data_IF_047738831082
#
_entry.id   IF_047738831082
#
_cell.length_a   1.000
_cell.length_b   1.000
_cell.length_c   1.000
_cell.angle_alpha   90.00
_cell.angle_beta   90.00
_cell.angle_gamma   90.00
#
_symmetry.space_group_name_H-M   'P 1'
#
loop_
_entity.id
_entity.type
_entity.pdbx_description
1 polymer ?
#
# COMPACT_ATOMS: atom_id res chain seq x y z
N UNK A 1 21.66 46.93 -64.21
CA UNK A 1 23.04 45.85 -64.35
C UNK A 1 22.08 44.51 -63.77
N UNK A 2 22.30 43.52 -64.59
CA UNK A 2 22.04 42.00 -64.25
C UNK A 2 20.62 41.64 -64.66
N UNK A 3 20.63 40.67 -65.48
CA UNK A 3 19.44 40.11 -65.83
C UNK A 3 19.42 38.84 -65.03
N UNK A 4 17.92 37.64 -64.43
CA UNK A 4 17.55 36.27 -64.28
C UNK A 4 18.26 35.40 -63.75
N UNK A 5 17.59 34.75 -63.23
CA UNK A 5 17.67 33.36 -63.16
C UNK A 5 17.75 32.39 -61.92
N UNK A 6 16.00 31.84 -62.30
CA UNK A 6 15.73 31.32 -60.98
C UNK A 6 16.64 29.68 -60.95
N UNK A 7 17.07 29.15 -59.50
CA UNK A 7 17.54 28.00 -59.56
C UNK A 7 17.14 27.43 -58.07
N UNK A 8 16.13 26.17 -58.65
CA UNK A 8 15.08 25.09 -57.52
C UNK A 8 16.55 24.57 -57.40
N UNK A 9 17.12 23.95 -55.83
CA UNK A 9 17.79 23.24 -55.42
C UNK A 9 16.91 21.90 -55.14
N UNK A 10 16.16 20.80 -56.07
CA UNK A 10 15.54 19.67 -56.17
C UNK A 10 16.74 18.99 -56.05
N UNK A 11 17.17 18.61 -54.66
CA UNK A 11 17.61 17.22 -53.60
C UNK A 11 18.38 17.64 -52.66
N UNK A 12 18.12 17.92 -51.23
CA UNK A 12 18.39 17.34 -50.32
C UNK A 12 17.41 16.79 -49.56
N UNK A 13 17.50 15.04 -49.36
CA UNK A 13 16.15 15.10 -48.79
C UNK A 13 16.22 14.85 -47.01
N UNK A 14 16.04 16.17 -46.04
CA UNK A 14 16.24 16.04 -45.14
C UNK A 14 14.43 15.90 -44.67
N UNK A 15 14.50 14.64 -44.03
CA UNK A 15 13.36 14.03 -43.49
C UNK A 15 12.33 14.64 -42.88
N UNK A 16 11.44 15.00 -43.35
CA UNK A 16 9.98 15.86 -42.88
C UNK A 16 9.43 15.07 -41.64
N UNK A 17 10.57 14.73 -40.71
CA UNK A 17 10.07 13.14 -39.66
C UNK A 17 10.39 13.69 -38.34
N UNK A 18 11.49 14.52 -38.15
CA UNK A 18 12.34 14.71 -37.03
C UNK A 18 11.64 15.61 -36.05
N UNK A 19 10.48 16.47 -35.93
CA UNK A 19 9.71 17.19 -35.13
C UNK A 19 8.64 16.79 -34.47
N UNK A 20 8.59 16.06 -33.67
CA UNK A 20 7.72 14.72 -32.75
C UNK A 20 8.13 14.11 -31.41
N UNK A 21 9.76 14.31 -31.21
CA UNK A 21 10.33 14.19 -29.87
C UNK A 21 10.99 14.83 -29.10
N UNK A 22 9.99 16.49 -28.79
CA UNK A 22 10.08 17.37 -27.45
C UNK A 22 9.09 17.29 -26.86
N UNK A 23 8.39 16.19 -26.59
CA UNK A 23 7.23 16.25 -25.43
C UNK A 23 6.98 15.40 -24.81
N UNK A 24 8.52 14.21 -24.45
CA UNK A 24 8.31 12.83 -24.28
C UNK A 24 8.81 12.67 -22.52
N UNK A 25 9.78 13.72 -22.64
CA UNK A 25 10.45 13.81 -21.33
C UNK A 25 10.03 14.74 -19.96
N UNK A 26 8.51 14.65 -20.27
CA UNK A 26 7.65 15.68 -18.85
C UNK A 26 7.77 13.77 -17.81
N UNK A 27 8.84 13.81 -16.93
CA UNK A 27 8.85 12.49 -16.15
C UNK A 27 7.64 13.25 -15.69
N UNK A 28 6.78 11.64 -15.53
CA UNK A 28 5.42 11.82 -14.51
C UNK A 28 5.84 11.77 -13.15
N UNK A 29 6.26 12.74 -12.24
CA UNK A 29 6.71 12.74 -10.98
C UNK A 29 5.62 12.19 -9.59
N UNK A 30 4.42 12.00 -10.19
CA UNK A 30 3.19 11.02 -9.88
C UNK A 30 4.13 9.52 -9.68
N UNK A 31 3.44 9.35 -7.49
CA UNK A 31 3.91 7.88 -7.72
C UNK A 31 3.41 6.97 -8.07
N UNK A 32 3.43 5.50 -8.15
CA UNK A 32 2.55 4.01 -8.12
C UNK A 32 2.62 3.58 -7.03
N UNK A 33 1.64 2.61 -6.90
CA UNK A 33 1.24 1.91 -5.83
C UNK A 33 2.34 0.46 -5.82
N UNK A 34 2.35 0.23 -6.86
CA UNK A 34 3.13 -0.93 -7.59
C UNK A 34 4.51 -0.52 -7.25
N UNK A 35 5.29 0.53 -7.50
CA UNK A 35 6.65 0.73 -7.14
C UNK A 35 6.60 0.80 -5.97
N UNK A 36 6.30 2.17 -5.18
CA UNK A 36 6.32 1.91 -3.78
C UNK A 36 6.07 0.65 -3.03
N UNK A 37 5.24 0.08 -3.27
CA UNK A 37 5.07 -1.46 -3.02
C UNK A 37 6.44 -2.63 -3.16
N UNK A 38 6.90 -2.25 -4.08
CA UNK A 38 8.29 -3.53 -4.32
C UNK A 38 9.43 -2.71 -3.82
N UNK A 39 9.70 -1.25 -4.15
CA UNK A 39 10.59 -0.65 -3.43
C UNK A 39 10.50 -0.74 -1.38
N UNK A 40 9.35 -0.90 -1.23
CA UNK A 40 8.80 -1.21 0.44
C UNK A 40 9.24 -2.74 0.58
N UNK A 41 9.04 -3.62 0.19
CA UNK A 41 9.32 -4.41 0.58
C UNK A 41 10.65 -4.93 0.56
N UNK A 42 11.50 -4.56 -0.59
CA UNK A 42 12.80 -4.61 -0.39
C UNK A 42 13.49 -4.03 0.80
N UNK A 43 13.34 -3.16 1.21
CA UNK A 43 13.72 -2.19 2.38
C UNK A 43 13.54 -2.98 3.44
N UNK A 44 12.36 -3.85 3.68
CA UNK A 44 11.58 -4.56 4.99
C UNK A 44 12.88 -5.58 5.07
N UNK A 45 12.86 -6.28 3.74
CA UNK A 45 13.33 -7.90 3.75
C UNK A 45 14.97 -7.45 4.40
N UNK A 46 15.54 -6.01 3.71
CA UNK A 46 16.67 -5.71 4.15
C UNK A 46 17.40 -5.43 5.83
N UNK A 47 15.96 -4.70 5.90
CA UNK A 47 16.46 -3.92 7.44
C UNK A 47 16.05 -5.50 8.70
N UNK A 48 15.47 -6.35 8.12
CA UNK A 48 14.90 -6.98 9.27
C UNK A 48 14.55 -8.79 9.02
N UNK A 49 15.64 -9.68 10.16
CA UNK A 49 15.71 -11.01 9.85
C UNK A 49 14.84 -11.72 10.16
N UNK A 50 14.43 -12.78 9.54
CA UNK A 50 12.90 -13.64 10.38
C UNK A 50 11.67 -13.08 10.25
N UNK A 51 11.06 -12.01 9.11
CA UNK A 51 10.05 -11.70 9.41
C UNK A 51 9.08 -12.02 7.87
N UNK A 52 8.24 -12.65 8.45
CA UNK A 52 7.10 -12.99 7.26
C UNK A 52 6.53 -11.97 7.08
N UNK A 53 6.06 -11.59 5.31
CA UNK A 53 5.46 -10.25 4.72
C UNK A 53 3.84 -11.20 4.23
N UNK A 54 2.57 -10.10 4.04
CA UNK A 54 1.80 -10.59 3.42
C UNK A 54 1.09 -9.35 3.05
N UNK A 55 1.47 -9.49 1.68
CA UNK A 55 0.22 -8.23 0.61
C UNK A 55 -1.16 -8.24 0.69
N UNK A 56 -1.55 -7.44 1.14
CA UNK A 56 -3.18 -7.75 0.83
C UNK A 56 -3.97 -8.74 1.21
N UNK A 57 -3.73 -7.86 2.71
CA UNK A 57 -4.21 -8.90 4.06
C UNK A 57 -5.75 -8.27 4.60
N UNK A 58 -6.90 -9.31 4.64
CA UNK A 58 -7.71 -8.70 4.75
C UNK A 58 -8.33 -8.64 6.36
N UNK A 59 -8.44 -7.55 7.37
CA UNK A 59 -8.51 -7.55 8.63
C UNK A 59 -9.77 -7.55 8.82
N UNK A 60 -11.26 -8.19 8.31
CA UNK A 60 -12.01 -8.26 7.89
C UNK A 60 -13.31 -6.70 8.05
N UNK A 61 -12.87 -6.66 7.02
CA UNK A 61 -13.79 -5.22 6.76
C UNK A 61 -12.35 -4.52 6.36
N UNK A 62 -11.13 -4.03 6.22
CA UNK A 62 -10.22 -3.51 5.87
C UNK A 62 -9.13 -4.11 5.16
N UNK A 63 -8.41 -4.13 3.94
CA UNK A 63 -7.53 -4.87 3.40
C UNK A 63 -6.16 -3.60 3.92
N UNK A 64 -4.80 -4.48 4.40
CA UNK A 64 -4.04 -3.99 4.68
C UNK A 64 -2.99 -4.34 3.67
N UNK A 65 -2.42 -2.97 2.98
CA UNK A 65 -1.59 -3.14 1.68
C UNK A 65 -0.15 -4.63 1.72
N UNK A 66 0.44 -4.04 3.50
CA UNK A 66 1.68 -4.59 3.68
C UNK A 66 1.02 -5.32 5.37
N UNK A 67 1.05 -6.30 5.54
CA UNK A 67 1.33 -6.98 7.01
C UNK A 67 2.72 -7.55 7.13
N UNK A 68 3.31 -6.72 8.33
CA UNK A 68 4.46 -7.79 8.40
C UNK A 68 4.57 -8.11 10.19
N UNK A 69 4.92 -9.42 10.22
CA UNK A 69 5.20 -9.81 11.38
C UNK A 69 6.39 -10.74 11.65
N UNK A 70 7.05 -10.14 12.66
CA UNK A 70 8.01 -10.57 13.63
C UNK A 70 7.59 -11.54 14.70
N UNK A 71 8.93 -12.05 15.13
CA UNK A 71 8.52 -12.44 16.47
C UNK A 71 7.48 -11.97 17.67
N UNK A 72 7.63 -10.81 17.33
CA UNK A 72 6.97 -9.88 18.95
C UNK A 72 5.60 -9.23 18.05
N UNK A 73 5.77 -8.51 17.09
CA UNK A 73 4.86 -7.07 16.64
C UNK A 73 4.08 -7.33 15.18
N UNK A 74 2.95 -7.61 15.20
CA UNK A 74 2.31 -7.40 14.32
C UNK A 74 2.21 -6.14 13.15
N UNK A 75 2.74 -5.48 12.77
CA UNK A 75 3.23 -4.52 11.81
C UNK A 75 1.87 -3.98 10.71
N UNK A 76 1.23 -3.00 10.25
CA UNK A 76 1.04 -2.64 9.17
C UNK A 76 1.77 -1.59 8.27
N UNK A 77 1.51 -1.67 6.88
CA UNK A 77 1.59 -0.81 5.99
C UNK A 77 0.90 -0.39 4.78
N UNK A 78 0.26 0.37 5.09
CA UNK A 78 -0.70 1.56 4.22
C UNK A 78 -0.21 2.08 2.98
N UNK A 79 -0.60 1.94 1.56
CA UNK A 79 -0.14 2.47 0.55
C UNK A 79 -1.21 3.71 0.47
N UNK A 80 -0.77 4.70 0.34
CA UNK A 80 -1.26 5.79 -0.66
C UNK A 80 -0.48 6.73 -1.69
N UNK A 81 -0.78 6.24 -3.48
CA UNK A 81 0.23 6.90 -4.39
C UNK A 81 -0.40 8.33 -4.34
N UNK A 82 0.50 9.31 -4.96
CA UNK A 82 -0.14 10.60 -5.62
C UNK A 82 -1.89 10.52 -6.49
N UNK A 83 -2.15 9.11 -6.62
CA UNK A 83 -3.28 8.64 -7.76
C UNK A 83 -4.44 8.50 -6.41
N UNK A 84 -4.11 7.97 -5.26
CA UNK A 84 -5.11 7.57 -4.36
C UNK A 84 -5.81 8.69 -3.93
N UNK A 85 -6.99 8.05 -3.54
CA UNK A 85 -7.71 9.25 -2.44
C UNK A 85 -7.73 8.50 -1.42
N UNK A 86 -7.92 9.31 -0.12
CA UNK A 86 -7.84 9.57 0.92
C UNK A 86 -9.13 9.37 1.76
N UNK A 87 -10.08 8.77 0.80
CA UNK A 87 -11.64 8.45 0.88
C UNK A 87 -11.52 7.58 1.87
N UNK A 88 -11.12 6.71 1.97
CA UNK A 88 -11.51 5.19 2.92
C UNK A 88 -10.45 5.29 3.71
N UNK A 89 -9.73 6.30 3.83
CA UNK A 89 -8.13 6.03 5.26
C UNK A 89 -9.03 6.50 6.31
N UNK A 90 -10.32 7.30 6.99
CA UNK A 90 -10.54 7.19 8.02
C UNK A 90 -11.50 5.61 8.55
N UNK A 91 -12.19 5.09 7.59
CA UNK A 91 -12.33 3.78 8.23
C UNK A 91 -11.31 2.59 8.41
N UNK A 92 -10.46 3.11 7.84
CA UNK A 92 -9.31 1.72 7.50
C UNK A 92 -8.38 2.24 9.24
N UNK A 93 -8.48 3.15 9.11
CA UNK A 93 -7.32 3.70 10.07
C UNK A 93 -8.36 2.59 11.35
N UNK A 94 -9.52 3.31 11.75
CA UNK A 94 -10.33 2.58 13.08
C UNK A 94 -10.09 0.96 13.09
N UNK A 95 -9.99 0.36 12.04
CA UNK A 95 -10.00 -1.21 11.88
C UNK A 95 -8.44 -1.45 12.29
N UNK A 96 -7.40 -0.71 11.47
CA UNK A 96 -6.16 -1.00 12.01
C UNK A 96 -5.73 -0.61 13.15
N UNK A 97 -5.96 0.78 14.42
CA UNK A 97 -6.00 1.12 15.19
C UNK A 97 -6.21 -0.41 16.49
N UNK A 98 -7.81 -0.53 15.93
CA UNK A 98 -7.92 -2.10 16.92
C UNK A 98 -7.04 -3.40 16.69
N UNK A 99 -5.88 -3.23 15.34
CA UNK A 99 -5.58 -4.81 15.09
C UNK A 99 -4.16 -5.28 14.97
N UNK A 100 -3.22 -3.88 14.90
CA UNK A 100 -1.90 -3.90 14.21
C UNK A 100 -1.39 -3.11 15.34
N UNK A 101 -0.03 -4.02 16.12
CA UNK A 101 0.70 -3.20 16.88
C UNK A 101 1.37 -1.75 16.85
N UNK A 102 2.05 -1.82 15.53
CA UNK A 102 2.19 -0.56 14.92
C UNK A 102 1.60 -0.65 13.83
N UNK A 103 1.54 1.02 12.57
CA UNK A 103 0.77 1.08 11.97
C UNK A 103 1.87 1.56 11.37
N UNK A 104 1.75 2.11 9.53
CA UNK A 104 2.55 2.99 9.37
C UNK A 104 2.26 3.51 8.08
N UNK A 105 1.66 5.04 7.10
CA UNK A 105 1.33 4.69 6.50
C UNK A 105 2.34 5.45 4.91
N UNK A 106 1.92 5.18 3.93
CA UNK A 106 3.58 4.93 2.88
C UNK A 106 2.62 5.70 1.78
N UNK A 107 2.93 7.06 1.70
CA UNK A 107 2.49 8.27 0.50
C UNK A 107 3.12 8.80 -0.33
N UNK A 108 2.50 9.26 -1.43
CA UNK A 108 3.18 10.11 -2.57
C UNK A 108 3.45 11.61 -2.03
N UNK A 109 4.01 12.67 -2.39
CA UNK A 109 4.34 13.36 -1.28
C UNK A 109 3.15 14.39 -1.23
N UNK A 110 1.84 14.62 -2.80
CA UNK A 110 1.02 15.29 -3.01
C UNK A 110 0.09 14.87 -1.43
N UNK A 111 -0.12 13.52 -0.89
CA UNK A 111 -0.57 13.08 0.03
C UNK A 111 -0.26 13.82 1.64
N UNK A 112 0.97 14.03 1.68
CA UNK A 112 1.51 14.60 3.00
C UNK A 112 0.35 15.57 3.73
N UNK A 113 0.08 16.78 3.12
CA UNK A 113 -0.76 18.09 3.78
C UNK A 113 -1.83 17.05 4.75
N UNK A 114 -2.46 16.26 3.54
CA UNK A 114 -3.90 15.56 4.11
C UNK A 114 -3.50 14.54 5.46
N UNK A 115 -2.87 13.95 4.94
CA UNK A 115 -2.56 12.95 5.53
C UNK A 115 -2.00 13.20 7.16
N UNK A 116 -0.81 14.25 7.32
CA UNK A 116 -0.42 14.29 8.13
C UNK A 116 -1.84 15.49 9.46
N UNK A 117 -2.82 15.74 8.76
CA UNK A 117 -3.49 16.41 9.23
C UNK A 117 -4.85 15.54 10.59
N UNK A 118 -4.82 14.30 9.77
CA UNK A 118 -5.93 13.14 10.11
C UNK A 118 -5.32 12.08 10.80
N UNK A 119 -4.11 11.78 10.64
CA UNK A 119 -3.35 10.39 10.74
C UNK A 119 -2.45 10.35 12.47
N UNK A 120 -3.41 9.72 13.76
CA UNK A 120 -2.33 9.39 15.19
C UNK A 120 -1.19 9.82 14.79
N UNK A 121 -0.37 10.47 16.18
CA UNK A 121 0.81 11.09 16.34
C UNK A 121 1.64 9.23 16.55
N UNK A 122 0.88 8.45 16.57
CA UNK A 122 1.66 6.99 17.34
C UNK A 122 2.08 6.45 15.64
N UNK A 123 1.43 6.67 14.70
CA UNK A 123 1.37 5.74 12.88
C UNK A 123 2.87 6.42 12.43
N UNK A 124 3.13 5.99 12.13
CA UNK A 124 4.92 6.11 11.22
C UNK A 124 4.24 6.82 9.67
N UNK A 125 4.70 7.62 9.30
CA UNK A 125 4.68 8.05 7.90
C UNK A 125 6.14 8.00 7.34
N UNK A 126 6.02 7.49 6.09
CA UNK A 126 7.14 7.77 4.98
C UNK A 126 6.45 8.36 3.53
N UNK A 127 7.17 9.19 3.16
CA UNK A 127 6.74 10.18 1.84
C UNK A 127 7.44 8.77 1.14
N UNK A 128 6.67 8.54 -0.36
CA UNK A 128 7.33 7.98 -1.13
C UNK A 128 7.97 9.56 -2.27
N UNK A 129 9.04 9.59 -2.75
CA UNK A 129 9.23 9.91 -4.20
C UNK A 129 10.06 9.33 -5.10
N UNK A 130 9.25 10.32 -6.34
CA UNK A 130 9.69 9.79 -7.59
C UNK A 130 10.36 9.78 -8.53
N UNK A 131 12.12 10.12 -7.96
CA UNK A 131 13.36 10.53 -8.30
C UNK A 131 13.52 10.05 -9.80
N UNK A 132 13.63 10.37 -10.88
CA UNK A 132 14.12 10.03 -12.25
C UNK A 132 13.76 8.27 -12.12
N UNK A 133 12.17 7.99 -12.44
CA UNK A 133 11.71 6.58 -11.88
C UNK A 133 12.09 5.99 -11.59
N UNK A 134 12.33 6.44 -10.14
CA UNK A 134 12.69 5.27 -9.39
C UNK A 134 12.25 5.72 -7.79
N UNK A 135 11.71 5.42 -6.73
CA UNK A 135 10.98 5.48 -5.68
C UNK A 135 11.89 5.29 -4.67
N UNK A 136 11.59 6.46 -3.60
CA UNK A 136 13.60 6.70 -2.75
C UNK A 136 11.95 6.99 -1.69
N UNK A 137 12.19 5.94 -0.46
CA UNK A 137 11.59 6.12 0.53
C UNK A 137 11.76 7.08 1.92
N UNK A 138 11.23 8.63 2.24
CA UNK A 138 11.68 9.32 3.43
C UNK A 138 10.96 9.15 4.63
N UNK A 139 11.72 8.58 5.23
CA UNK A 139 11.00 8.26 7.04
C UNK A 139 10.41 9.53 7.65
N UNK A 140 9.16 10.45 7.44
CA UNK A 140 9.32 11.55 8.10
C UNK A 140 8.79 11.23 9.74
N UNK A 141 8.13 10.17 10.01
CA UNK A 141 7.41 9.89 11.57
C UNK A 141 7.95 8.04 11.79
N UNK A 142 8.62 8.27 12.50
CA UNK A 142 8.65 6.67 13.36
C UNK A 142 7.37 6.17 13.88
N UNK A 143 7.14 5.12 13.38
CA UNK A 143 5.90 4.30 13.79
C UNK A 143 6.26 3.78 15.80
N UNK A 144 5.10 4.47 16.72
CA UNK A 144 4.89 4.16 17.85
C UNK A 144 4.29 2.94 18.31
N UNK A 145 4.51 2.21 19.45
CA UNK A 145 2.91 1.20 19.49
C UNK A 145 2.04 1.79 19.99
N UNK A 146 0.86 1.35 19.20
CA UNK A 146 -0.49 1.12 19.84
C UNK A 146 -1.06 0.58 20.60
N UNK A 147 -1.83 2.10 21.62
CA UNK A 147 -2.02 1.98 22.78
C UNK A 147 -3.38 1.59 22.75
N UNK A 148 -4.23 1.07 21.37
CA UNK A 148 -5.84 0.87 22.09
C UNK A 148 -5.67 -0.84 21.48
N UNK A 149 -4.57 -1.30 21.35
CA UNK A 149 -4.50 -2.81 21.59
C UNK A 149 -4.30 -3.29 22.42
N UNK A 150 -3.44 -2.51 23.63
CA UNK A 150 -2.92 -2.80 25.20
C UNK A 150 -4.07 -2.94 26.00
N UNK A 151 -5.52 -2.09 25.58
CA UNK A 151 -6.70 -2.38 26.30
C UNK A 151 -8.04 -3.29 26.16
N UNK A 152 -7.44 -3.84 24.84
CA UNK A 152 -8.61 -4.96 24.63
C UNK A 152 -7.26 -6.35 24.12
N UNK A 153 -7.45 -7.20 24.97
CA UNK A 153 -6.49 -8.50 25.07
C UNK A 153 -7.16 -9.29 24.49
N UNK A 154 -8.26 -9.49 24.41
CA UNK A 154 -9.18 -10.56 23.84
C UNK A 154 -9.42 -10.63 22.83
N UNK A 155 -9.19 -9.06 21.67
CA UNK A 155 -9.01 -8.80 20.59
C UNK A 155 -7.76 -9.24 20.19
N UNK A 156 -6.75 -8.76 20.78
CA UNK A 156 -5.15 -9.59 20.73
C UNK A 156 -5.08 -10.52 20.64
N UNK A 157 -5.43 -11.69 21.50
CA UNK A 157 -5.39 -13.11 21.53
C UNK A 157 -6.38 -13.80 20.43
N UNK A 158 -7.26 -13.20 19.67
CA UNK A 158 -8.01 -13.93 18.92
C UNK A 158 -7.67 -13.66 17.56
N UNK A 159 -7.59 -12.53 17.33
CA UNK A 159 -6.56 -12.20 15.91
C UNK A 159 -5.23 -12.74 15.61
N UNK A 160 -4.55 -12.85 17.12
CA UNK A 160 -2.99 -13.91 17.28
C UNK A 160 -3.65 -15.68 16.54
N UNK A 161 -4.50 -16.10 17.10
CA UNK A 161 -4.72 -17.53 16.37
C UNK A 161 -5.05 -16.94 14.90
N UNK A 162 -5.92 -16.63 15.01
CA UNK A 162 -6.26 -16.36 13.08
C UNK A 162 -5.20 -15.95 12.52
N UNK A 163 -4.24 -14.77 12.78
CA UNK A 163 -3.13 -15.19 12.02
C UNK A 163 -2.64 -15.82 12.01
N UNK A 164 -2.12 -16.75 12.81
CA UNK A 164 -1.27 -18.38 13.35
C UNK A 164 -2.17 -19.31 12.08
N UNK A 165 -3.31 -19.13 11.49
CA UNK A 165 -4.16 -20.02 10.95
C UNK A 165 -4.20 -19.61 9.80
N UNK A 166 -4.17 -18.44 9.54
CA UNK A 166 -3.49 -17.79 8.13
C UNK A 166 -2.36 -18.38 7.36
N UNK A 167 -1.39 -18.19 8.53
CA UNK A 167 0.29 -18.41 8.51
C UNK A 167 0.44 -19.72 8.08
N UNK A 168 -0.31 -20.62 8.73
CA UNK A 168 -0.34 -22.15 8.36
C UNK A 168 -0.96 -22.35 7.34
N UNK A 169 -1.80 -21.84 6.39
CA UNK A 169 -2.70 -22.19 6.00
C UNK A 169 -1.50 -22.01 4.74
N UNK A 170 -1.20 -20.55 4.56
CA UNK A 170 0.01 -20.04 3.72
C UNK A 170 1.55 -20.81 3.51
N UNK A 171 1.84 -20.87 4.41
CA UNK A 171 3.04 -21.86 4.25
C UNK A 171 2.39 -23.55 4.05
N UNK A 172 1.42 -24.18 4.14
CA UNK A 172 1.04 -25.56 3.41
C UNK A 172 0.23 -25.31 2.05
N UNK A 173 -0.11 -23.84 1.54
CA UNK A 173 -0.23 -24.08 0.30
C UNK A 173 0.95 -24.24 -0.56
N UNK A 174 1.95 -24.11 0.03
CA UNK A 174 3.22 -24.51 -0.65
C UNK A 174 3.50 -26.23 -1.01
N UNK A 175 2.24 -26.91 -1.03
CA UNK A 175 2.00 -28.46 -1.17
C UNK A 175 0.59 -28.45 -1.52
N UNK A 176 0.32 -29.19 -2.52
CA UNK A 176 -1.02 -29.36 -3.57
C UNK A 176 -2.39 -29.05 -2.71
N UNK A 177 -3.20 -28.48 -3.49
CA UNK A 177 -4.71 -27.98 -3.41
C UNK A 177 -5.24 -28.76 -2.49
N UNK A 178 -6.91 -28.63 -1.63
CA UNK A 178 -7.11 -29.12 -0.97
C UNK A 178 -8.39 -27.84 -0.87
N UNK A 179 -9.97 -28.00 -0.66
CA UNK A 179 -10.50 -26.70 -0.53
C UNK A 179 -11.23 -26.76 1.52
N UNK A 180 -11.32 -25.31 1.11
CA UNK A 180 -11.50 -24.76 2.17
C UNK A 180 -13.64 -24.81 3.31
N UNK A 181 -12.94 -25.97 3.90
CA UNK A 181 -14.27 -25.79 4.45
C UNK A 181 -14.30 -25.44 6.27
N UNK A 182 -15.14 -25.26 6.88
CA UNK A 182 -15.46 -24.46 7.99
C UNK A 182 -16.83 -24.41 8.26
N UNK A 183 -17.33 -25.57 9.16
CA UNK A 183 -18.58 -25.53 10.01
C UNK A 183 -17.92 -26.00 11.23
N UNK A 184 -18.87 -25.31 12.77
CA UNK A 184 -20.41 -24.93 13.00
C UNK A 184 -20.51 -24.19 14.01
N UNK A 185 -21.36 -23.28 14.21
CA UNK A 185 -22.13 -23.29 14.96
C UNK A 185 -22.28 -22.21 16.18
N UNK A 186 -23.28 -21.60 16.27
CA UNK A 186 -23.88 -20.88 17.99
C UNK A 186 -23.18 -19.44 18.35
N UNK A 187 -23.88 -18.82 18.79
CA UNK A 187 -25.12 -18.51 19.14
C UNK A 187 -25.61 -16.94 18.75
N UNK A 188 -26.60 -16.46 19.00
CA UNK A 188 -28.00 -16.42 19.71
C UNK A 188 -28.99 -15.42 18.23
N UNK A 189 -30.27 -15.62 18.59
CA UNK A 189 -31.63 -14.82 18.02
C UNK A 189 -33.15 -15.21 17.50
N UNK A 190 -33.58 -15.14 19.05
CA UNK A 190 -34.93 -15.82 19.50
C UNK A 190 -35.83 -14.42 18.58
N UNK A 191 -36.68 -14.26 17.43
CA UNK A 191 -37.61 -13.85 16.92
C UNK A 191 -39.28 -14.08 17.96
N UNK A 192 -40.10 -13.16 18.72
CA UNK A 192 -40.75 -12.97 19.46
C UNK A 192 -42.29 -13.38 18.14
N UNK A 193 -42.77 -14.16 17.92
CA UNK A 193 -44.13 -14.13 17.53
C UNK A 193 -45.19 -13.14 17.67
N UNK A 194 -45.38 -12.06 17.17
CA UNK A 194 -46.92 -11.75 17.54
C UNK A 194 -47.94 -12.27 16.07
N UNK A 195 -49.17 -12.35 17.31
CA UNK A 195 -50.35 -12.89 16.53
C UNK A 195 -50.98 -11.61 16.06
N UNK A 196 -51.63 -11.31 14.93
CA UNK A 196 -52.73 -10.96 15.08
C UNK A 196 -53.10 -10.74 13.33
#
# INVERSE_FOLDING_TARGET
FGMVGAFWDSNNHGSFGDIKNIGEDIMNDSTYDREIRDKLIRELKSDKKNIKIINELDLHGAVIDIAVIDKKYFCGYEIKSDRDTLRRLPIQMQIYDFVLDKITIVIGESKFPGVNRIVPAFWGIIIAHNMNSKIILQRIRKPKFNKFISKNWLAKKLWKSDIVDILRVKDLSSIDQAPFFFNSGHIFGLVPMWHI
#
